data_IF_127601743685
#
_entry.id   IF_127601743685
#
_cell.length_a   1.000
_cell.length_b   1.000
_cell.length_c   1.000
_cell.angle_alpha   90.00
_cell.angle_beta   90.00
_cell.angle_gamma   90.00
#
_symmetry.space_group_name_H-M   'P 1'
#
loop_
_entity.id
_entity.type
_entity.pdbx_description
1 polymer ?
#
# COMPACT_ATOMS: atom_id res chain seq x y z
N UNK A 1 -9.31 -9.99 15.04
CA UNK A 1 -10.31 -9.13 16.33
C UNK A 1 -11.27 -9.16 14.93
N UNK A 2 -12.79 -10.19 15.23
CA UNK A 2 -13.61 -9.79 14.64
C UNK A 2 -14.36 -8.34 15.38
N UNK A 3 -14.94 -7.30 14.92
CA UNK A 3 -15.61 -6.33 15.44
C UNK A 3 -16.54 -6.42 16.24
N UNK A 4 -16.75 -6.87 17.71
CA UNK A 4 -18.18 -7.17 17.72
C UNK A 4 -19.03 -5.88 18.05
N UNK A 5 -19.10 -5.69 16.51
CA UNK A 5 -20.70 -4.44 16.71
C UNK A 5 -21.84 -5.07 17.17
N UNK A 6 -22.90 -4.39 17.94
CA UNK A 6 -24.09 -4.64 18.24
C UNK A 6 -24.74 -5.39 16.72
N UNK A 7 -25.81 -6.03 16.58
CA UNK A 7 -26.31 -6.46 15.22
C UNK A 7 -26.80 -5.50 14.85
N UNK A 8 -27.61 -4.54 15.82
CA UNK A 8 -28.36 -2.81 15.73
C UNK A 8 -27.47 -2.03 15.20
N UNK A 9 -26.18 -1.93 15.62
CA UNK A 9 -25.16 -0.49 14.98
C UNK A 9 -24.78 -1.11 13.68
N UNK A 10 -24.38 -2.14 13.69
CA UNK A 10 -24.13 -3.30 12.40
C UNK A 10 -25.50 -3.06 11.57
N UNK A 11 -26.64 -3.20 11.53
CA UNK A 11 -27.38 -2.75 10.61
C UNK A 11 -27.76 -0.86 10.43
N UNK A 12 -27.33 -0.41 11.34
CA UNK A 12 -27.64 1.06 10.97
C UNK A 12 -26.79 1.54 10.32
N UNK A 13 -25.54 0.97 10.31
CA UNK A 13 -24.13 1.56 9.93
C UNK A 13 -24.55 1.11 8.19
N UNK A 14 -24.96 -0.15 8.05
CA UNK A 14 -24.71 -0.86 6.70
C UNK A 14 -26.09 0.03 5.76
N UNK A 15 -26.97 0.58 6.17
CA UNK A 15 -28.07 1.01 5.81
C UNK A 15 -27.55 2.26 5.62
N UNK A 16 -27.20 3.34 6.41
CA UNK A 16 -26.00 4.54 6.24
C UNK A 16 -25.78 4.73 4.69
N UNK A 17 -24.49 3.60 4.95
CA UNK A 17 -23.84 3.42 3.32
C UNK A 17 -24.97 3.23 2.14
N UNK A 18 -26.20 2.34 2.30
CA UNK A 18 -27.08 2.28 1.23
C UNK A 18 -27.82 3.47 0.95
N UNK A 19 -27.94 4.37 1.57
CA UNK A 19 -28.89 5.73 1.84
C UNK A 19 -28.06 6.88 1.26
N UNK A 20 -26.66 6.62 1.30
CA UNK A 20 -25.66 7.37 0.67
C UNK A 20 -25.23 7.06 -0.28
N UNK A 21 -25.24 5.63 -0.93
CA UNK A 21 -25.27 5.22 -2.96
C UNK A 21 -26.38 5.85 -3.39
N UNK A 22 -27.48 5.82 -2.95
CA UNK A 22 -29.02 5.76 -3.56
C UNK A 22 -28.68 7.30 -3.92
N UNK A 23 -28.39 7.99 -3.75
CA UNK A 23 -27.58 9.71 -3.59
C UNK A 23 -26.62 9.93 -4.81
N UNK A 24 -25.69 8.54 -4.64
CA UNK A 24 -24.29 8.65 -5.68
C UNK A 24 -23.04 9.28 -5.17
N UNK A 25 -23.49 9.26 -3.48
CA UNK A 25 -22.69 9.79 -2.51
C UNK A 25 -21.87 8.90 -1.96
N UNK A 26 -20.47 8.73 -1.73
CA UNK A 26 -19.66 7.68 -2.06
C UNK A 26 -19.52 7.63 -0.40
N UNK A 27 -19.53 8.06 0.76
CA UNK A 27 -19.71 8.16 2.21
C UNK A 27 -20.88 9.06 2.75
N UNK A 28 -21.54 7.94 3.92
CA UNK A 28 -22.52 8.65 4.58
C UNK A 28 -22.36 9.61 4.99
N UNK A 29 -22.64 11.20 5.01
CA UNK A 29 -23.22 12.32 5.66
C UNK A 29 -24.18 11.97 7.03
N UNK A 30 -23.87 12.87 7.52
CA UNK A 30 -24.61 12.89 9.00
C UNK A 30 -26.28 12.54 8.95
N UNK A 31 -27.23 13.24 7.88
CA UNK A 31 -28.64 12.96 7.66
C UNK A 31 -28.78 11.27 6.92
N UNK A 32 -27.56 10.55 6.41
CA UNK A 32 -27.53 9.23 6.22
C UNK A 32 -27.46 8.26 7.29
N UNK A 33 -26.59 8.39 8.46
CA UNK A 33 -26.50 7.79 9.56
C UNK A 33 -27.66 8.42 10.50
N UNK A 34 -27.97 9.22 10.78
CA UNK A 34 -29.42 9.72 11.52
C UNK A 34 -30.72 8.64 11.10
N UNK A 35 -30.84 8.83 10.12
CA UNK A 35 -31.92 8.18 8.86
C UNK A 35 -31.96 6.73 9.39
N UNK A 36 -30.61 6.34 9.23
CA UNK A 36 -30.51 4.87 9.32
C UNK A 36 -30.59 4.37 11.52
N UNK A 37 -30.30 5.34 11.98
CA UNK A 37 -30.21 5.05 13.14
C UNK A 37 -31.53 4.90 13.59
N UNK A 38 -32.68 5.89 13.05
CA UNK A 38 -33.92 6.14 13.26
C UNK A 38 -35.24 5.18 12.33
N UNK A 39 -34.34 3.83 11.67
CA UNK A 39 -35.04 3.43 11.27
C UNK A 39 -35.67 1.81 11.73
N UNK A 40 -35.46 1.87 13.12
CA UNK A 40 -35.55 1.30 14.25
C UNK A 40 -36.34 1.32 15.39
N UNK A 41 -37.53 1.66 14.83
CA UNK A 41 -38.65 2.90 15.62
C UNK A 41 -38.35 2.61 17.42
N UNK A 42 -38.28 1.08 17.62
CA UNK A 42 -38.18 0.57 19.22
C UNK A 42 -36.95 1.04 19.55
N UNK A 43 -35.81 1.17 18.46
CA UNK A 43 -34.78 1.31 18.73
C UNK A 43 -33.94 1.91 20.00
N UNK A 44 -32.75 1.55 20.91
CA UNK A 44 -32.53 2.15 21.90
C UNK A 44 -32.46 4.07 21.45
N UNK A 45 -32.04 4.55 20.03
CA UNK A 45 -31.60 5.46 19.99
C UNK A 45 -32.45 6.36 19.91
N UNK A 46 -33.66 5.69 19.23
CA UNK A 46 -35.38 6.29 18.95
C UNK A 46 -35.76 6.58 19.80
N UNK A 47 -35.46 5.52 20.82
CA UNK A 47 -36.25 5.92 22.56
C UNK A 47 -35.58 6.84 22.94
N UNK A 48 -34.39 7.07 23.00
CA UNK A 48 -33.87 7.76 23.51
C UNK A 48 -34.03 9.61 23.04
N UNK A 49 -34.04 9.84 21.73
CA UNK A 49 -34.31 10.70 21.27
C UNK A 49 -35.66 11.38 20.81
N UNK A 50 -36.82 10.63 21.62
CA UNK A 50 -38.38 10.42 21.71
C UNK A 50 -38.47 11.26 23.05
N UNK A 51 -37.59 10.85 24.21
CA UNK A 51 -37.12 11.66 25.58
C UNK A 51 -36.79 13.21 25.11
N UNK A 52 -36.00 13.14 24.49
CA UNK A 52 -35.37 14.24 24.41
C UNK A 52 -36.30 15.58 22.90
N UNK A 53 -37.73 15.00 22.62
CA UNK A 53 -38.54 15.64 21.87
C UNK A 53 -38.33 15.59 20.56
N UNK A 54 -38.08 14.19 19.79
CA UNK A 54 -38.01 13.90 18.81
C UNK A 54 -39.43 13.90 17.69
N UNK A 55 -39.79 14.95 17.07
CA UNK A 55 -41.36 14.60 16.39
C UNK A 55 -41.39 13.25 15.26
N UNK A 56 -42.69 12.22 16.10
CA UNK A 56 -42.90 11.19 15.66
C UNK A 56 -43.42 11.16 14.09
N UNK A 57 -43.95 12.13 13.75
CA UNK A 57 -43.92 12.95 12.16
C UNK A 57 -42.39 12.47 11.29
N UNK A 58 -41.66 12.96 11.48
CA UNK A 58 -40.26 12.84 10.97
C UNK A 58 -39.62 11.70 11.23
N UNK A 59 -40.14 10.82 12.06
CA UNK A 59 -39.38 9.38 11.89
C UNK A 59 -40.39 8.86 10.75
N UNK A 60 -41.66 8.60 10.40
CA UNK A 60 -42.36 8.61 9.49
C UNK A 60 -41.64 8.65 8.22
N UNK A 61 -41.27 10.38 7.85
CA UNK A 61 -41.19 10.40 6.38
C UNK A 61 -39.35 9.68 6.43
N UNK A 62 -38.77 9.04 7.21
CA UNK A 62 -37.88 8.58 7.05
C UNK A 62 -38.05 7.04 6.44
N UNK A 63 -39.22 7.04 6.79
CA UNK A 63 -39.58 4.99 6.09
C UNK A 63 -40.16 5.93 4.81
N UNK A 64 -41.15 6.70 4.42
CA UNK A 64 -41.43 6.72 3.31
C UNK A 64 -40.66 7.48 2.24
N UNK A 65 -39.40 7.69 2.10
CA UNK A 65 -38.41 7.59 1.51
C UNK A 65 -37.37 6.56 0.74
N UNK A 66 -37.39 5.81 0.94
CA UNK A 66 -37.31 4.70 -0.16
C UNK A 66 -37.73 3.18 0.50
N UNK A 67 -38.41 2.77 -0.53
CA UNK A 67 -39.14 1.29 -0.46
C UNK A 67 -38.03 0.43 -0.48
N UNK A 68 -37.40 -0.35 0.24
CA UNK A 68 -36.46 -1.19 0.93
C UNK A 68 -37.47 -2.37 1.36
N UNK A 69 -37.62 -3.62 0.85
CA UNK A 69 -37.80 -4.52 2.15
C UNK A 69 -36.95 -4.80 2.84
N UNK A 70 -37.11 -5.30 4.41
CA UNK A 70 -36.67 -5.63 5.38
C UNK A 70 -35.73 -6.92 4.72
N UNK A 71 -35.05 -7.39 4.07
CA UNK A 71 -34.30 -8.49 3.75
C UNK A 71 -33.04 -8.47 2.76
N UNK A 72 -32.80 -6.88 2.67
CA UNK A 72 -31.75 -6.74 1.57
C UNK A 72 -30.24 -6.59 2.66
N UNK A 73 -29.61 -7.32 3.19
CA UNK A 73 -27.95 -7.68 3.42
C UNK A 73 -27.10 -7.16 2.48
N UNK A 74 -26.35 -6.10 2.85
CA UNK A 74 -25.36 -5.39 1.90
C UNK A 74 -24.28 -6.59 1.81
N UNK A 75 -24.20 -7.39 3.31
CA UNK A 75 -23.09 -7.98 3.47
C UNK A 75 -23.23 -9.50 2.43
N UNK A 76 -24.50 -10.10 2.53
CA UNK A 76 -24.87 -11.31 1.72
C UNK A 76 -24.73 -11.13 0.12
N UNK A 77 -24.88 -10.15 -0.47
CA UNK A 77 -24.83 -9.85 -2.03
C UNK A 77 -23.59 -9.70 -2.64
N UNK A 78 -22.51 -9.19 -1.44
CA UNK A 78 -21.20 -8.86 -2.39
C UNK A 78 -20.65 -9.80 -2.32
N UNK A 79 -20.37 -10.83 -3.65
CA UNK A 79 -19.65 -11.61 -3.75
C UNK A 79 -18.42 -10.51 -4.87
N UNK A 80 -17.61 -9.61 -3.60
CA UNK A 80 -16.62 -9.27 -3.70
C UNK A 80 -15.97 -8.09 -2.47
N UNK A 81 -14.92 -8.11 -2.20
CA UNK A 81 -14.63 -7.32 -0.79
C UNK A 81 -15.35 -6.04 -0.58
N UNK A 82 -15.78 -5.38 -0.65
CA UNK A 82 -16.61 -3.84 0.01
C UNK A 82 -17.09 -3.39 1.40
N UNK A 83 -16.61 -4.32 2.31
CA UNK A 83 -16.65 -3.51 3.60
C UNK A 83 -15.29 -2.28 3.69
N UNK A 84 -15.75 -1.38 3.23
CA UNK A 84 -14.80 -0.34 2.70
C UNK A 84 -13.75 -0.14 4.06
N UNK A 85 -12.27 0.23 3.90
CA UNK A 85 -11.73 0.55 5.09
C UNK A 85 -12.36 1.69 5.70
N UNK A 86 -13.16 2.33 5.03
CA UNK A 86 -13.84 3.55 6.22
C UNK A 86 -15.04 2.78 6.60
N UNK A 87 -15.82 1.57 6.72
CA UNK A 87 -16.68 0.85 7.16
C UNK A 87 -15.91 0.66 8.70
N UNK A 88 -14.98 0.36 8.14
CA UNK A 88 -14.20 -0.56 9.32
C UNK A 88 -13.18 0.57 9.87
N UNK A 89 -13.20 1.76 9.55
CA UNK A 89 -12.10 2.85 10.33
C UNK A 89 -13.94 3.69 11.61
N UNK A 90 -15.08 3.16 10.78
CA UNK A 90 -15.99 4.31 11.27
C UNK A 90 -16.57 3.67 13.05
N UNK A 91 -16.24 2.02 12.30
CA UNK A 91 -16.35 0.91 13.40
C UNK A 91 -15.81 0.76 14.37
N UNK A 92 -14.41 1.12 14.22
CA UNK A 92 -12.99 0.83 15.18
C UNK A 92 -13.38 2.58 16.15
N UNK A 93 -13.50 3.89 15.52
CA UNK A 93 -13.95 4.64 16.54
C UNK A 93 -15.09 4.60 17.65
N UNK A 94 -16.19 4.02 16.78
CA UNK A 94 -17.60 3.63 17.67
C UNK A 94 -17.03 2.53 18.80
N UNK A 95 -16.44 1.86 18.42
CA UNK A 95 -15.85 0.75 19.52
C UNK A 95 -14.76 1.22 20.49
N UNK A 96 -14.01 2.29 20.54
CA UNK A 96 -13.15 2.64 21.48
C UNK A 96 -13.94 3.62 22.37
N UNK A 97 -14.48 4.41 22.41
CA UNK A 97 -15.37 4.80 23.00
C UNK A 97 -16.51 4.46 23.73
N UNK A 98 -17.81 3.75 23.22
CA UNK A 98 -18.73 3.10 23.85
C UNK A 98 -18.97 1.50 23.64
N UNK A 99 -18.60 0.82 23.42
CA UNK A 99 -18.66 -0.68 23.51
C UNK A 99 -19.23 -1.20 21.89
N UNK A 100 -19.18 -0.40 20.56
CA UNK A 100 -20.25 -0.92 19.57
C UNK A 100 -21.33 -0.85 19.82
N UNK A 101 -22.44 -0.14 20.45
CA UNK A 101 -23.49 -0.36 20.73
C UNK A 101 -24.34 0.71 19.43
N UNK A 102 -25.54 0.73 19.15
CA UNK A 102 -26.11 2.01 17.95
C UNK A 102 -26.26 3.28 19.15
N UNK A 103 -26.39 3.35 20.44
CA UNK A 103 -25.96 4.65 21.14
C UNK A 103 -24.30 5.32 21.16
N UNK A 104 -23.57 4.20 21.18
CA UNK A 104 -22.48 4.58 20.81
C UNK A 104 -22.04 5.20 19.22
N UNK A 105 -22.74 4.68 18.39
CA UNK A 105 -22.64 5.34 17.29
C UNK A 105 -22.98 6.54 17.19
N UNK A 106 -24.39 6.56 17.68
CA UNK A 106 -24.88 8.37 17.83
C UNK A 106 -24.19 9.20 18.54
N UNK A 107 -23.47 9.01 19.42
CA UNK A 107 -22.66 10.17 20.17
C UNK A 107 -21.55 10.03 19.05
N UNK A 108 -20.66 9.37 18.78
CA UNK A 108 -19.79 9.25 17.62
C UNK A 108 -20.12 10.38 16.52
N UNK A 109 -21.63 10.46 15.78
CA UNK A 109 -22.01 11.17 15.30
C UNK A 109 -22.34 12.74 15.70
N UNK A 110 -22.38 13.09 16.93
CA UNK A 110 -22.52 14.10 17.30
C UNK A 110 -20.95 14.72 18.10
N UNK A 111 -19.72 13.96 18.08
CA UNK A 111 -18.42 14.60 17.68
C UNK A 111 -18.09 14.84 16.65
N UNK A 112 -17.97 13.91 15.80
CA UNK A 112 -17.14 13.89 14.26
C UNK A 112 -17.90 14.23 13.46
N UNK A 113 -19.42 14.26 13.11
CA UNK A 113 -20.38 14.82 12.04
C UNK A 113 -20.63 15.78 12.13
N UNK A 114 -20.10 16.54 10.78
CA UNK A 114 -20.58 18.08 10.97
C UNK A 114 -21.93 18.32 10.71
N UNK A 115 -22.68 19.40 10.60
CA UNK A 115 -24.14 19.49 10.96
C UNK A 115 -25.17 18.47 11.49
N UNK A 116 -24.89 17.48 12.53
CA UNK A 116 -25.65 16.53 13.34
C UNK A 116 -26.28 17.20 14.20
N UNK A 117 -26.06 18.66 14.89
CA UNK A 117 -26.71 19.36 15.57
C UNK A 117 -28.03 20.18 14.94
N UNK A 118 -27.73 20.57 13.63
CA UNK A 118 -29.03 21.29 12.98
C UNK A 118 -29.89 20.34 12.42
N UNK A 119 -29.25 18.80 11.95
CA UNK A 119 -30.18 17.65 11.60
C UNK A 119 -31.35 17.63 12.85
N UNK A 120 -30.73 17.18 13.75
CA UNK A 120 -31.55 17.05 15.25
C UNK A 120 -32.44 18.34 15.68
N UNK A 121 -31.61 19.32 15.43
CA UNK A 121 -32.85 19.93 15.91
C UNK A 121 -33.94 20.63 14.96
N UNK A 122 -33.66 20.27 13.55
CA UNK A 122 -34.84 20.33 12.50
C UNK A 122 -35.95 18.65 12.86
N UNK A 123 -35.21 18.08 13.38
CA UNK A 123 -36.18 17.10 13.55
C UNK A 123 -37.11 17.08 15.33
N UNK A 124 -37.10 18.30 15.68
CA UNK A 124 -37.58 18.11 17.29
C UNK A 124 -36.61 17.99 18.48
N UNK A 125 -35.44 17.82 18.27
CA UNK A 125 -34.73 17.53 19.02
C UNK A 125 -34.47 17.99 20.19
N UNK A 126 -34.50 18.78 21.37
CA UNK A 126 -33.73 19.71 22.18
C UNK A 126 -31.95 19.16 22.40
N UNK A 127 -31.31 20.09 21.57
CA UNK A 127 -29.67 19.82 21.43
C UNK A 127 -29.33 19.91 23.09
N UNK A 128 -29.65 21.51 23.88
CA UNK A 128 -29.12 21.52 24.99
C UNK A 128 -29.39 20.07 25.66
N UNK A 129 -30.47 19.50 26.08
CA UNK A 129 -31.15 18.56 26.82
C UNK A 129 -30.18 17.28 26.60
N UNK A 130 -29.88 16.89 25.27
CA UNK A 130 -29.09 16.09 25.04
C UNK A 130 -27.84 15.98 25.17
N UNK A 131 -27.39 17.38 25.22
CA UNK A 131 -25.63 17.33 25.55
C UNK A 131 -25.48 16.76 26.68
N UNK A 132 -26.11 17.53 27.62
CA UNK A 132 -25.89 17.34 28.98
C UNK A 132 -26.86 16.29 29.52
N UNK A 133 -27.29 15.40 29.17
CA UNK A 133 -27.73 14.52 29.14
C UNK A 133 -26.20 13.35 29.31
N UNK A 134 -25.98 13.65 27.76
CA UNK A 134 -24.24 13.12 27.34
C UNK A 134 -23.30 12.92 28.55
N UNK A 135 -23.42 14.50 28.59
CA UNK A 135 -22.10 14.97 29.71
C UNK A 135 -22.40 14.41 31.31
N UNK A 136 -23.73 14.16 31.81
CA UNK A 136 -24.00 13.79 33.24
C UNK A 136 -23.61 12.14 32.79
N UNK A 137 -24.42 11.03 31.79
CA UNK A 137 -23.53 9.64 31.81
C UNK A 137 -22.21 9.79 31.71
N UNK A 138 -21.20 11.16 30.95
CA UNK A 138 -19.93 10.73 31.20
C UNK A 138 -19.33 11.33 32.95
N UNK A 139 -19.74 11.63 33.72
CA UNK A 139 -19.72 11.85 34.64
C UNK A 139 -20.12 11.05 36.08
N UNK A 140 -20.63 9.89 36.00
CA UNK A 140 -20.67 8.86 36.33
C UNK A 140 -18.83 8.28 37.24
N UNK A 141 -18.56 8.18 37.99
CA UNK A 141 -16.98 8.29 38.48
C UNK A 141 -16.95 6.80 38.33
N UNK A 142 -16.16 6.41 36.89
CA UNK A 142 -15.53 5.17 36.96
C UNK A 142 -15.34 4.73 37.87
N UNK A 143 -15.74 3.60 38.44
CA UNK A 143 -15.39 2.32 39.19
C UNK A 143 -14.34 1.46 38.45
N UNK A 144 -13.11 1.37 38.12
CA UNK A 144 -12.13 0.62 37.82
C UNK A 144 -12.26 -0.58 38.18
N UNK A 145 -12.83 -1.69 38.07
CA UNK A 145 -12.80 -2.90 38.38
C UNK A 145 -11.49 -3.81 37.83
N UNK A 146 -11.19 -2.74 36.94
CA UNK A 146 -9.21 -3.67 36.24
C UNK A 146 -8.52 -1.78 35.93
N UNK A 147 -7.53 -2.22 36.84
CA UNK A 147 -6.32 -1.11 36.50
C UNK A 147 -6.22 -0.52 35.31
N UNK A 148 -6.47 0.39 34.96
CA UNK A 148 -5.82 1.97 33.84
C UNK A 148 -4.88 1.46 33.40
N UNK A 149 -4.66 0.55 31.97
CA UNK A 149 -3.12 0.48 31.74
C UNK A 149 -2.76 1.34 30.78
N UNK A 150 -1.97 2.22 31.29
CA UNK A 150 -1.47 3.15 30.79
C UNK A 150 -0.67 2.74 29.39
N UNK A 151 0.13 1.42 29.61
CA UNK A 151 1.08 0.68 28.92
C UNK A 151 0.09 0.26 27.13
N UNK A 152 -1.41 0.33 27.17
CA UNK A 152 -1.52 -0.42 25.72
C UNK A 152 -1.56 1.03 25.16
N UNK A 153 -1.26 2.32 25.34
CA UNK A 153 -1.21 3.47 24.51
C UNK A 153 0.41 3.36 23.54
N UNK A 154 1.16 2.94 23.90
CA UNK A 154 2.57 2.94 23.90
C UNK A 154 3.11 1.87 22.65
N UNK A 155 2.40 0.69 22.65
CA UNK A 155 2.78 -0.52 21.71
C UNK A 155 1.88 0.38 20.57
N UNK A 156 0.95 0.83 20.30
CA UNK A 156 0.29 1.95 19.21
C UNK A 156 1.47 2.82 18.66
N UNK A 157 1.91 3.81 19.42
CA UNK A 157 2.36 4.73 19.44
C UNK A 157 3.88 4.05 18.66
N UNK A 158 4.30 3.09 19.38
CA UNK A 158 5.85 2.13 18.70
C UNK A 158 5.28 1.54 17.36
N UNK A 159 4.68 1.30 17.23
CA UNK A 159 4.09 0.42 15.60
C UNK A 159 4.56 1.92 14.59
N UNK A 160 3.03 2.77 14.62
CA UNK A 160 3.47 3.86 14.19
C UNK A 160 4.66 4.56 14.00
N UNK A 161 5.51 4.77 14.77
CA UNK A 161 6.84 5.27 14.53
C UNK A 161 7.79 4.33 13.83
N UNK A 162 7.77 3.48 13.67
CA UNK A 162 8.30 2.29 12.99
C UNK A 162 8.27 2.14 11.49
N UNK A 163 6.72 2.51 11.13
CA UNK A 163 6.18 2.88 10.21
C UNK A 163 6.02 4.08 9.41
N UNK A 164 6.58 5.17 10.09
CA UNK A 164 7.08 6.37 9.47
C UNK A 164 8.43 6.57 9.12
N UNK A 165 9.06 5.73 9.86
CA UNK A 165 10.78 6.01 10.03
C UNK A 165 11.41 5.13 8.70
N UNK A 166 10.35 3.82 8.75
CA UNK A 166 11.01 2.67 7.33
C UNK A 166 10.03 3.56 6.20
N UNK A 167 8.92 3.95 6.53
CA UNK A 167 9.09 4.53 4.97
C UNK A 167 9.91 5.58 4.75
N UNK A 168 10.41 6.95 5.52
CA UNK A 168 11.27 8.08 5.16
C UNK A 168 12.46 7.34 4.39
N UNK A 169 13.22 6.30 4.79
CA UNK A 169 14.05 5.23 4.14
C UNK A 169 14.00 5.00 3.26
N UNK A 170 12.79 4.43 2.70
CA UNK A 170 12.25 4.14 1.61
C UNK A 170 12.43 4.96 0.46
N UNK A 171 11.93 5.97 0.81
CA UNK A 171 11.86 7.16 -0.32
C UNK A 171 13.11 7.52 -0.80
N UNK A 172 13.76 7.94 0.93
CA UNK A 172 15.30 8.51 0.54
C UNK A 172 16.38 7.63 -0.29
N UNK A 173 16.07 6.13 0.27
CA UNK A 173 17.23 5.00 -0.67
C UNK A 173 16.99 4.69 -1.94
N UNK A 174 15.14 5.07 -2.78
CA UNK A 174 15.12 5.04 -3.80
C UNK A 174 15.35 6.14 -4.72
N UNK A 175 15.47 7.05 -3.95
CA UNK A 175 15.65 8.75 -4.67
C UNK A 175 17.12 8.82 -5.23
N UNK A 176 17.70 8.24 -3.84
CA UNK A 176 19.34 7.99 -4.19
C UNK A 176 19.47 7.25 -5.53
N UNK A 177 18.88 5.66 -5.44
CA UNK A 177 18.75 4.45 -6.46
C UNK A 177 18.66 5.46 -7.67
N UNK A 178 17.76 6.09 -7.83
CA UNK A 178 16.56 6.66 -8.97
C UNK A 178 18.19 8.05 -9.52
N UNK A 179 18.73 8.92 -8.81
CA UNK A 179 19.95 9.43 -8.98
C UNK A 179 21.19 8.54 -9.71
N UNK A 180 21.64 7.45 -9.07
CA UNK A 180 22.43 6.40 -9.70
C UNK A 180 21.93 5.96 -11.21
N UNK A 181 20.55 5.73 -11.15
CA UNK A 181 20.47 5.46 -12.50
C UNK A 181 20.00 6.47 -13.37
N UNK A 182 20.21 7.64 -13.26
CA UNK A 182 19.91 8.59 -13.64
C UNK A 182 21.27 9.56 -14.63
N UNK A 183 22.02 9.71 -13.32
CA UNK A 183 23.12 10.69 -13.60
C UNK A 183 24.71 9.66 -14.03
N UNK A 184 24.94 8.45 -13.44
CA UNK A 184 25.64 7.45 -13.68
C UNK A 184 25.49 6.58 -14.52
N UNK A 185 24.56 5.62 -14.47
CA UNK A 185 23.93 5.00 -15.79
C UNK A 185 23.59 4.92 -16.75
N UNK A 186 22.96 6.54 -16.15
CA UNK A 186 22.32 7.11 -17.64
C UNK A 186 21.03 6.60 -19.02
N UNK A 187 20.58 5.62 -18.07
CA UNK A 187 19.54 4.45 -18.30
C UNK A 187 18.71 4.85 -18.41
N UNK A 188 17.61 5.08 -19.06
CA UNK A 188 16.26 5.57 -19.58
C UNK A 188 15.00 4.24 -19.02
N UNK A 189 16.08 3.18 -19.22
CA UNK A 189 14.91 2.22 -18.45
C UNK A 189 14.87 1.98 -17.31
N UNK A 190 16.33 1.93 -16.56
CA UNK A 190 16.37 1.60 -15.36
C UNK A 190 15.67 2.67 -14.33
N UNK A 191 15.57 4.32 -15.17
CA UNK A 191 15.25 5.41 -14.07
C UNK A 191 13.38 4.98 -14.61
N UNK A 192 13.23 4.80 -15.64
CA UNK A 192 11.82 4.11 -15.72
C UNK A 192 11.15 3.28 -14.86
N UNK A 193 11.86 1.99 -14.52
CA UNK A 193 11.67 1.02 -13.55
C UNK A 193 11.64 1.56 -11.71
N UNK A 194 12.55 2.59 -12.09
CA UNK A 194 13.17 3.54 -10.65
C UNK A 194 11.81 4.09 -10.01
N UNK A 195 11.39 5.20 -10.80
CA UNK A 195 10.43 6.00 -10.97
C UNK A 195 8.82 5.28 -10.69
N UNK A 196 9.00 4.12 -11.29
CA UNK A 196 6.86 3.36 -11.25
C UNK A 196 7.63 2.95 -9.99
N UNK A 197 8.51 2.07 -9.71
CA UNK A 197 8.72 1.79 -8.01
C UNK A 197 7.99 2.69 -6.94
N UNK A 198 9.19 3.61 -7.09
CA UNK A 198 8.90 4.94 -6.24
C UNK A 198 7.01 5.01 -5.96
N UNK A 199 6.81 5.61 -6.94
CA UNK A 199 5.04 6.16 -7.49
C UNK A 199 4.38 4.64 -6.52
N UNK A 200 4.32 3.55 -6.86
CA UNK A 200 3.74 2.59 -6.71
C UNK A 200 3.94 2.18 -5.10
N UNK A 201 4.83 2.79 -4.33
CA UNK A 201 5.35 2.84 -3.06
C UNK A 201 4.63 3.57 -2.54
N UNK A 202 4.56 4.83 -2.79
CA UNK A 202 4.05 6.16 -2.89
C UNK A 202 2.27 6.25 -2.34
N UNK A 203 2.04 5.52 -3.87
CA UNK A 203 0.46 5.10 -3.79
C UNK A 203 0.02 4.32 -2.41
N UNK A 204 0.84 3.29 -1.99
CA UNK A 204 0.34 1.67 -1.24
C UNK A 204 0.75 2.75 0.23
N UNK A 205 1.46 3.76 0.26
CA UNK A 205 1.75 4.42 1.52
C UNK A 205 0.45 5.51 2.19
N UNK A 206 -0.07 5.80 1.13
CA UNK A 206 -1.45 6.48 0.90
C UNK A 206 -2.75 5.73 2.02
N UNK A 207 -2.49 4.30 1.99
CA UNK A 207 -3.04 3.35 2.64
C UNK A 207 -3.31 3.44 4.24
N UNK A 208 -2.18 3.91 4.68
CA UNK A 208 -1.76 4.59 5.96
C UNK A 208 -2.30 6.19 5.82
N UNK A 209 -3.44 6.95 6.93
CA UNK A 209 -3.52 8.02 6.86
C UNK A 209 -2.47 9.06 7.42
N UNK A 210 -1.84 9.68 6.53
CA UNK A 210 -0.32 10.20 6.33
C UNK A 210 -0.29 10.99 8.24
N UNK A 211 -1.66 11.78 8.12
CA UNK A 211 -1.81 12.58 10.04
C UNK A 211 -1.80 11.22 10.95
N UNK A 212 -1.72 10.24 11.03
CA UNK A 212 -1.33 8.91 12.07
C UNK A 212 0.20 8.73 11.84
N UNK A 213 0.61 9.10 10.89
CA UNK A 213 2.51 8.33 10.69
C UNK A 213 2.94 9.79 11.30
N UNK A 214 2.24 11.38 10.48
CA UNK A 214 3.02 12.54 11.12
C UNK A 214 3.23 12.91 12.46
N UNK A 215 2.06 12.44 12.92
CA UNK A 215 1.70 13.10 14.27
C UNK A 215 2.76 12.26 15.38
N UNK A 216 3.02 10.65 15.05
CA UNK A 216 3.74 10.49 16.01
C UNK A 216 5.23 9.98 15.54
N UNK A 217 5.97 11.14 14.80
CA UNK A 217 7.41 11.54 14.65
C UNK A 217 7.89 12.55 15.67
N UNK A 218 8.78 11.14 16.62
CA UNK A 218 9.77 11.36 17.27
C UNK A 218 10.51 11.39 17.08
N UNK A 219 11.72 12.51 16.30
CA UNK A 219 13.15 12.54 15.91
C UNK A 219 13.87 12.75 17.44
N UNK A 220 13.38 13.44 18.52
CA UNK A 220 14.29 14.00 19.75
C UNK A 220 14.26 12.48 20.64
N UNK A 221 13.44 11.62 20.30
CA UNK A 221 13.82 10.04 21.34
C UNK A 221 14.15 9.12 20.24
N UNK A 222 14.85 9.11 19.37
CA UNK A 222 15.41 9.07 18.20
C UNK A 222 16.95 7.98 18.89
N UNK A 223 16.50 6.74 19.51
CA UNK A 223 17.79 6.64 20.11
C UNK A 223 19.07 6.16 19.21
N UNK A 224 18.62 5.55 18.15
CA UNK A 224 19.50 5.15 16.84
C UNK A 224 20.28 6.63 16.21
N UNK A 225 20.02 7.84 16.40
CA UNK A 225 20.44 9.26 15.75
C UNK A 225 22.10 9.16 16.17
N UNK A 226 22.55 8.80 17.18
CA UNK A 226 24.27 8.92 17.58
C UNK A 226 24.63 7.16 17.39
N UNK A 227 24.12 6.38 16.78
CA UNK A 227 24.86 5.38 17.08
C UNK A 227 25.17 5.06 15.46
N UNK A 228 26.51 5.11 15.22
CA UNK A 228 27.15 5.42 13.78
C UNK A 228 28.03 4.01 13.83
N UNK A 229 27.94 3.04 12.75
CA UNK A 229 29.08 2.22 12.44
C UNK A 229 29.93 2.78 11.56
N UNK A 230 31.35 2.16 12.00
CA UNK A 230 32.55 2.36 10.77
C UNK A 230 32.02 2.32 9.28
N UNK A 231 31.52 1.08 8.63
CA UNK A 231 30.93 0.60 7.21
C UNK A 231 29.72 2.02 6.71
N UNK A 232 29.33 2.70 8.03
CA UNK A 232 28.19 4.14 7.56
C UNK A 232 28.84 4.63 7.15
N UNK A 233 30.31 4.94 7.35
CA UNK A 233 30.88 6.34 7.05
C UNK A 233 31.74 6.25 5.93
N UNK A 234 32.03 5.39 5.55
CA UNK A 234 32.68 5.09 4.70
C UNK A 234 32.00 4.25 2.92
N UNK A 235 32.31 5.06 1.78
CA UNK A 235 31.85 4.50 0.55
C UNK A 235 33.12 4.58 -0.14
N UNK A 236 33.23 3.57 -0.93
CA UNK A 236 34.83 3.44 -1.90
C UNK A 236 34.56 4.03 -3.08
N UNK A 237 33.07 3.52 -3.73
CA UNK A 237 32.86 4.41 -5.02
C UNK A 237 31.98 4.48 -5.23
N UNK A 238 31.00 4.65 -6.33
CA UNK A 238 29.59 5.12 -6.64
C UNK A 238 28.53 3.91 -6.87
N UNK A 239 28.94 2.76 -7.19
CA UNK A 239 28.72 1.45 -6.74
C UNK A 239 27.97 0.94 -5.64
N UNK A 240 28.97 1.33 -4.40
CA UNK A 240 28.79 0.88 -3.19
C UNK A 240 27.97 2.39 -2.12
N UNK A 241 27.42 3.28 -2.94
CA UNK A 241 26.40 4.03 -2.66
C UNK A 241 25.00 3.76 -3.10
N UNK A 242 25.12 2.75 -4.39
CA UNK A 242 24.20 2.10 -5.04
C UNK A 242 23.33 0.77 -3.88
N UNK A 243 24.76 0.29 -3.47
CA UNK A 243 24.40 -1.03 -2.95
C UNK A 243 23.76 -0.81 -1.28
N UNK A 244 24.67 -0.25 -0.66
CA UNK A 244 23.97 0.34 0.53
C UNK A 244 22.37 0.95 0.67
N UNK A 245 22.06 1.98 -0.11
CA UNK A 245 20.71 2.17 -0.71
C UNK A 245 19.99 1.35 -0.48
N UNK A 246 20.32 0.47 -1.75
CA UNK A 246 18.74 -0.50 -1.78
C UNK A 246 18.84 -1.97 -0.98
N UNK A 247 19.71 -2.21 -0.79
CA UNK A 247 19.92 -2.73 0.62
C UNK A 247 18.79 -2.22 1.98
N UNK A 248 19.19 -0.76 2.09
CA UNK A 248 18.14 -0.12 3.05
C UNK A 248 16.90 0.09 2.67
N UNK A 249 16.36 -0.10 1.24
CA UNK A 249 15.13 -0.07 1.15
C UNK A 249 14.50 -1.23 1.31
N UNK A 250 15.32 -2.34 0.99
CA UNK A 250 14.72 -3.57 1.00
C UNK A 250 14.42 -4.10 2.57
N UNK A 251 15.55 -3.80 3.48
CA UNK A 251 14.69 -3.78 5.15
C UNK A 251 14.25 -2.71 5.37
N UNK A 252 13.95 -1.38 4.76
CA UNK A 252 12.85 -0.83 5.42
C UNK A 252 11.44 -1.16 4.87
N UNK A 253 11.26 -1.74 3.68
CA UNK A 253 10.11 -2.39 2.99
C UNK A 253 9.92 -3.56 3.69
N UNK A 254 10.80 -4.47 4.15
CA UNK A 254 10.77 -5.30 5.16
C UNK A 254 10.06 -4.99 6.75
N UNK A 255 10.50 -4.29 7.04
CA UNK A 255 9.60 -3.53 8.07
C UNK A 255 8.53 -2.90 7.97
N UNK A 256 7.69 -2.33 7.25
CA UNK A 256 7.17 -2.10 6.42
C UNK A 256 5.94 -3.25 6.60
N UNK A 257 6.32 -4.15 6.00
CA UNK A 257 5.76 -5.49 5.53
C UNK A 257 5.11 -6.24 6.66
N UNK A 258 6.12 -6.14 7.53
CA UNK A 258 6.43 -6.81 8.85
C UNK A 258 5.10 -6.04 10.06
N UNK A 259 5.47 -4.34 10.64
CA UNK A 259 4.91 -3.96 10.76
C UNK A 259 3.42 -3.92 10.39
N UNK A 260 3.10 -3.37 8.81
CA UNK A 260 2.15 -3.61 8.49
C UNK A 260 1.12 -4.51 8.51
N UNK A 261 0.90 -5.71 9.13
CA UNK A 261 0.38 -6.39 9.19
C UNK A 261 -0.62 -6.28 10.28
N UNK A 262 -0.25 -5.62 11.34
CA UNK A 262 -0.96 -4.91 12.55
C UNK A 262 -1.85 -4.10 12.13
N UNK A 263 -2.05 -3.41 10.99
CA UNK A 263 -2.56 -2.11 10.77
C UNK A 263 -3.83 -2.69 9.25
N UNK A 264 -2.94 -3.39 8.21
CA UNK A 264 -3.97 -3.92 6.99
C UNK A 264 -2.90 -5.18 6.73
N UNK A 265 -3.50 -6.36 6.60
CA UNK A 265 -2.99 -7.68 5.63
C UNK A 265 -2.64 -7.44 4.12
N UNK A 266 -3.34 -6.33 3.55
CA UNK A 266 -3.72 -5.79 2.31
C UNK A 266 -2.27 -4.88 1.75
N UNK A 267 -2.36 -4.09 2.83
CA UNK A 267 -0.84 -3.25 2.36
C UNK A 267 0.72 -3.87 2.88
N UNK A 268 0.03 -4.92 4.05
CA UNK A 268 1.52 -5.46 4.03
C UNK A 268 2.07 -6.15 2.49
N UNK A 269 0.68 -7.24 2.02
CA UNK A 269 0.61 -8.21 0.78
C UNK A 269 1.17 -6.93 -0.55
N UNK A 270 1.02 -5.76 -0.60
CA UNK A 270 1.23 -4.98 -1.60
C UNK A 270 2.52 -4.60 -1.38
N UNK A 271 2.98 -3.56 -0.33
CA UNK A 271 4.76 -3.73 0.58
C UNK A 271 5.20 -5.32 -0.07
N UNK A 272 4.99 -5.89 0.07
CA UNK A 272 5.66 -7.58 -0.38
C UNK A 272 6.30 -7.37 -1.79
N UNK A 273 5.30 -6.97 -2.83
CA UNK A 273 4.79 -6.98 -3.98
C UNK A 273 6.53 -6.09 -4.40
N UNK A 274 5.82 -4.93 -3.58
CA UNK A 274 7.18 -4.21 -3.92
C UNK A 274 8.74 -4.15 -3.57
N UNK A 275 8.47 -4.61 -2.41
CA UNK A 275 10.28 -5.45 -1.92
C UNK A 275 10.25 -6.46 -2.81
N UNK A 276 9.85 -7.56 -3.32
CA UNK A 276 9.98 -8.10 -4.35
C UNK A 276 10.38 -7.59 -5.81
N UNK A 277 10.22 -6.67 -5.98
CA UNK A 277 10.02 -5.74 -7.17
C UNK A 277 11.40 -5.22 -7.29
N UNK A 278 11.75 -4.83 -5.93
CA UNK A 278 13.44 -3.80 -5.78
C UNK A 278 14.23 -4.79 -5.62
N UNK A 279 14.08 -6.09 -5.33
CA UNK A 279 15.06 -7.44 -5.91
C UNK A 279 15.42 -7.29 -7.55
N UNK A 280 14.38 -7.26 -8.23
CA UNK A 280 14.10 -7.34 -9.63
C UNK A 280 15.23 -6.49 -9.72
N UNK A 281 15.23 -4.94 -9.39
CA UNK A 281 15.22 -3.74 -9.80
C UNK A 281 17.21 -4.06 -9.61
N UNK A 282 17.58 -4.64 -8.34
CA UNK A 282 19.14 -4.82 -7.89
C UNK A 282 19.50 -5.62 -8.73
N UNK A 283 18.88 -6.77 -8.99
CA UNK A 283 19.63 -7.76 -10.21
C UNK A 283 19.99 -6.69 -11.60
N UNK A 284 18.61 -6.30 -12.13
CA UNK A 284 18.75 -5.67 -13.26
C UNK A 284 19.88 -4.22 -13.38
N UNK A 285 20.67 -3.75 -12.40
CA UNK A 285 20.97 -2.77 -12.25
C UNK A 285 22.48 -3.60 -11.91
N UNK A 286 22.77 -4.09 -11.54
CA UNK A 286 23.83 -5.17 -11.68
C UNK A 286 24.41 -5.98 -12.97
N UNK A 287 23.58 -6.55 -13.53
CA UNK A 287 23.50 -7.12 -14.89
C UNK A 287 23.61 -6.25 -16.10
N UNK A 288 23.37 -4.68 -15.94
CA UNK A 288 23.93 -3.56 -16.64
C UNK A 288 24.96 -3.39 -16.81
N UNK A 289 25.63 -3.58 -15.02
CA UNK A 289 26.88 -3.03 -14.96
C UNK A 289 27.81 -4.14 -15.80
N UNK A 290 27.63 -4.99 -15.28
CA UNK A 290 28.48 -6.34 -15.48
C UNK A 290 28.56 -6.04 -17.37
N UNK A 291 26.97 -5.99 -18.05
CA UNK A 291 27.07 -6.01 -19.48
C UNK A 291 27.66 -4.89 -19.96
N UNK A 292 27.76 -3.67 -19.55
CA UNK A 292 28.32 -2.26 -19.98
C UNK A 292 29.57 -2.40 -19.30
N UNK A 293 30.27 -3.15 -18.74
CA UNK A 293 31.78 -3.35 -18.25
C UNK A 293 32.47 -4.41 -19.42
N UNK A 294 31.27 -5.59 -19.71
CA UNK A 294 32.25 -6.18 -21.00
C UNK A 294 32.27 -5.72 -22.09
N UNK A 295 30.73 -4.66 -22.45
CA UNK A 295 30.92 -4.30 -23.99
C UNK A 295 31.62 -2.85 -23.93
N UNK A 296 32.54 -2.17 -23.17
CA UNK A 296 33.19 -1.52 -23.13
C UNK A 296 34.63 -1.53 -23.68
N UNK A 297 35.06 -2.93 -23.81
CA UNK A 297 36.09 -3.10 -24.21
C UNK A 297 35.81 -3.72 -25.74
N UNK A 298 35.16 -3.97 -26.59
CA UNK A 298 34.73 -4.31 -27.29
C UNK A 298 34.61 -3.49 -28.70
N UNK A 299 35.53 -3.95 -30.20
CA UNK A 299 35.83 -2.56 -30.86
C UNK A 299 35.49 -3.16 -32.05
N UNK A 300 35.14 -4.35 -32.31
CA UNK A 300 34.91 -5.30 -33.66
C UNK A 300 33.67 -6.30 -33.00
N UNK A 301 32.64 -5.87 -33.75
CA UNK A 301 31.25 -6.47 -33.51
C UNK A 301 31.04 -7.29 -34.92
N UNK A 302 30.82 -8.94 -34.62
CA UNK A 302 30.41 -9.50 -36.20
C UNK A 302 28.66 -9.46 -36.06
N UNK A 303 27.97 -9.29 -36.89
CA UNK A 303 26.91 -9.89 -37.74
C UNK A 303 26.51 -11.04 -37.83
N UNK A 304 25.91 -12.19 -37.76
CA UNK A 304 25.85 -13.44 -38.31
C UNK A 304 24.34 -13.81 -38.90
N UNK A 305 24.31 -13.04 -39.90
CA UNK A 305 22.87 -13.61 -40.94
C UNK A 305 22.78 -15.27 -41.40
N UNK A 306 22.07 -15.35 -42.27
CA UNK A 306 21.19 -16.36 -42.81
C UNK A 306 22.63 -16.95 -43.81
N UNK A 307 23.34 -16.00 -44.33
CA UNK A 307 24.64 -16.67 -45.15
C UNK A 307 25.62 -16.91 -44.68
N UNK A 308 25.97 -16.99 -43.12
CA UNK A 308 26.84 -17.79 -42.61
C UNK A 308 26.60 -18.91 -41.66
N UNK A 309 24.74 -19.45 -41.96
CA UNK A 309 24.46 -21.22 -41.18
C UNK A 309 25.25 -21.61 -41.87
N UNK A 310 26.33 -22.32 -42.13
CA UNK A 310 27.18 -22.96 -42.92
C UNK A 310 28.15 -24.03 -41.57
N UNK A 311 28.31 -25.12 -41.50
CA UNK A 311 29.30 -25.37 -40.58
C UNK A 311 30.96 -25.01 -40.92
N UNK A 312 30.86 -25.13 -41.85
CA UNK A 312 32.33 -24.30 -42.63
C UNK A 312 32.32 -23.07 -41.89
N UNK A 313 31.41 -22.36 -41.55
CA UNK A 313 31.76 -20.46 -41.03
C UNK A 313 32.70 -20.88 -40.22
N UNK A 314 32.32 -21.81 -39.55
CA UNK A 314 33.25 -21.90 -37.60
C UNK A 314 34.54 -22.06 -38.17
N UNK A 315 35.12 -22.52 -39.01
CA UNK A 315 37.06 -22.08 -39.08
C UNK A 315 37.06 -20.48 -39.43
N UNK A 316 36.07 -20.25 -40.51
CA UNK A 316 35.91 -18.56 -40.40
C UNK A 316 35.99 -17.62 -39.45
N UNK A 317 35.38 -17.78 -39.19
CA UNK A 317 35.07 -17.59 -37.55
C UNK A 317 35.58 -17.75 -36.35
N UNK A 318 36.16 -18.64 -36.50
CA UNK A 318 37.69 -18.82 -35.29
C UNK A 318 38.81 -17.98 -35.82
N UNK A 319 39.27 -17.95 -37.20
CA UNK A 319 40.24 -17.59 -37.81
C UNK A 319 39.93 -15.58 -37.82
N UNK A 320 38.53 -15.83 -37.49
CA UNK A 320 38.30 -13.43 -37.48
C UNK A 320 38.58 -13.33 -36.06
N UNK A 321 38.48 -14.25 -34.71
CA UNK A 321 38.55 -14.44 -33.62
C UNK A 321 40.11 -14.12 -32.96
N UNK A 322 40.93 -14.61 -33.85
CA UNK A 322 42.27 -14.73 -33.78
C UNK A 322 42.80 -13.02 -34.27
N UNK A 323 42.04 -12.73 -35.45
CA UNK A 323 42.47 -11.76 -36.05
C UNK A 323 41.83 -10.04 -35.23
N UNK A 324 41.29 -10.41 -34.29
CA UNK A 324 40.77 -9.18 -33.55
C UNK A 324 39.01 -9.29 -33.63
N UNK A 325 37.82 -10.56 -33.91
CA UNK A 325 36.86 -9.86 -33.79
C UNK A 325 36.66 -9.90 -32.31
N UNK A 326 35.57 -9.33 -31.67
CA UNK A 326 35.95 -9.00 -30.20
C UNK A 326 34.22 -9.83 -29.48
N UNK A 327 33.74 -10.04 -30.17
CA UNK A 327 32.14 -10.22 -30.35
C UNK A 327 31.41 -10.66 -31.54
N UNK A 328 30.52 -11.38 -31.31
CA UNK A 328 29.66 -12.05 -32.37
C UNK A 328 28.15 -12.02 -32.27
N UNK A 329 27.07 -11.33 -33.03
CA UNK A 329 25.68 -11.77 -32.29
C UNK A 329 24.88 -12.36 -33.58
N UNK A 330 24.17 -13.62 -33.49
CA UNK A 330 23.94 -14.46 -34.28
C UNK A 330 22.44 -13.45 -34.60
N UNK A 331 21.99 -13.27 -35.54
CA UNK A 331 20.37 -12.46 -36.21
C UNK A 331 20.07 -13.08 -37.14
N UNK A 332 19.24 -14.05 -37.66
CA UNK A 332 18.88 -14.84 -38.42
C UNK A 332 17.01 -15.10 -37.88
N UNK A 333 16.41 -14.43 -39.27
CA UNK A 333 14.91 -14.18 -39.09
C UNK A 333 14.44 -15.21 -40.61
N UNK A 334 13.33 -16.31 -39.57
CA UNK A 334 12.84 -17.54 -40.40
C UNK A 334 13.77 -18.46 -40.84
N UNK A 335 14.58 -19.36 -39.73
CA UNK A 335 15.37 -20.56 -40.09
C UNK A 335 14.64 -21.54 -39.38
N UNK A 336 14.66 -22.68 -39.41
CA UNK A 336 13.98 -23.53 -38.45
C UNK A 336 14.74 -23.95 -37.39
N UNK A 337 14.03 -24.31 -36.50
CA UNK A 337 14.14 -24.36 -34.82
C UNK A 337 15.83 -25.29 -34.93
N UNK A 338 15.63 -26.30 -35.45
CA UNK A 338 16.35 -27.48 -35.10
C UNK A 338 17.80 -27.12 -35.41
N UNK A 339 18.30 -26.28 -36.77
CA UNK A 339 19.51 -26.25 -37.03
C UNK A 339 20.09 -24.75 -36.32
N UNK A 340 18.99 -24.29 -35.83
CA UNK A 340 19.70 -22.91 -35.49
C UNK A 340 19.68 -22.95 -33.79
N UNK A 341 19.55 -24.11 -33.08
CA UNK A 341 19.85 -24.55 -31.94
C UNK A 341 21.26 -25.55 -31.78
N UNK A 342 21.37 -26.01 -32.95
CA UNK A 342 22.61 -26.96 -33.39
C UNK A 342 24.05 -25.69 -33.51
N UNK A 343 23.46 -25.13 -34.27
CA UNK A 343 24.91 -23.96 -34.92
C UNK A 343 25.17 -22.84 -33.70
N UNK A 344 23.80 -22.85 -32.61
CA UNK A 344 23.83 -21.77 -31.60
C UNK A 344 24.89 -22.64 -30.34
N UNK A 345 24.95 -23.79 -30.36
CA UNK A 345 25.56 -24.68 -29.42
C UNK A 345 27.33 -24.36 -29.83
N UNK A 346 27.22 -24.67 -30.86
CA UNK A 346 29.02 -24.55 -31.89
C UNK A 346 29.56 -23.27 -31.35
N UNK A 347 28.40 -21.82 -31.68
CA UNK A 347 28.94 -20.72 -31.69
C UNK A 347 29.25 -20.19 -30.22
N UNK A 348 28.51 -21.11 -29.33
CA UNK A 348 28.83 -20.88 -27.84
C UNK A 348 29.90 -21.31 -27.52
N UNK A 349 30.19 -22.69 -27.88
CA UNK A 349 31.55 -23.06 -27.90
C UNK A 349 32.29 -22.55 -28.49
N UNK A 350 32.64 -21.85 -29.59
CA UNK A 350 33.54 -21.65 -29.87
C UNK A 350 33.65 -20.11 -29.52
N UNK A 351 33.15 -19.38 -29.14
CA UNK A 351 32.91 -17.86 -28.74
C UNK A 351 33.71 -18.16 -27.15
N UNK A 352 33.14 -19.37 -26.29
CA UNK A 352 33.39 -19.72 -24.74
C UNK A 352 35.00 -20.24 -24.81
N UNK A 353 35.67 -21.10 -25.85
CA UNK A 353 36.72 -21.37 -26.63
C UNK A 353 37.75 -20.04 -26.30
N UNK A 354 37.13 -18.68 -27.48
CA UNK A 354 38.40 -17.58 -27.44
C UNK A 354 38.05 -16.53 -26.38
N UNK A 355 36.94 -16.77 -25.57
CA UNK A 355 37.14 -16.07 -24.80
C UNK A 355 36.36 -14.63 -24.96
N UNK A 356 35.01 -14.65 -26.29
CA UNK A 356 35.16 -14.10 -27.23
C UNK A 356 33.59 -13.93 -26.76
N UNK A 357 32.59 -12.58 -26.67
CA UNK A 357 31.26 -12.19 -26.83
C UNK A 357 30.04 -12.78 -27.52
N UNK A 358 29.05 -13.74 -26.98
CA UNK A 358 28.07 -14.00 -27.96
C UNK A 358 26.63 -13.39 -27.48
N UNK A 359 25.92 -12.71 -28.46
CA UNK A 359 24.37 -12.49 -28.76
C UNK A 359 24.00 -13.08 -29.65
N UNK A 360 22.77 -13.66 -28.90
CA UNK A 360 21.74 -14.56 -29.61
C UNK A 360 20.66 -13.79 -29.45
N UNK A 361 20.13 -12.91 -30.81
CA UNK A 361 18.64 -12.35 -30.87
C UNK A 361 17.91 -12.75 -31.70
N UNK A 362 17.39 -14.02 -31.68
CA UNK A 362 16.49 -14.64 -32.26
C UNK A 362 15.48 -15.44 -31.42
N UNK A 363 14.31 -15.71 -31.68
CA UNK A 363 13.41 -16.48 -30.81
C UNK A 363 13.47 -17.31 -29.64
#
# INVERSE_FOLDING_TARGET
>A
MELELSSACRRALDFAFHLAFEEGILEPEAKHCISALLFDPEGPVTNLLKDFGLQESRIVSAKTNNNIEAGFSVFESAKKPYISSKILRISKKILAEQEGTSLGFLVYLIEDFKNTQLILESMGVNWEQLINWIDNQRMAPLVLDVPLDLDANTEIDSCLRILDAAANRVREGLRVVDDYCRFILNSSLLCTITKKLRHDFNETLQWIPATLIISHRNVEEDVGTSIHTNQELTRLNDEDVFKANIKRVQESLRSLEEFGKLESPDFSVAIGEIRYRSYDLEQRIFRFLDYSGKLKDIKIYGLLGHEHLDPGFMDTLDTLFENGLDMVQLRIKNATYSKLLDYSFELKTLTAHNGKLLIINDR
#
